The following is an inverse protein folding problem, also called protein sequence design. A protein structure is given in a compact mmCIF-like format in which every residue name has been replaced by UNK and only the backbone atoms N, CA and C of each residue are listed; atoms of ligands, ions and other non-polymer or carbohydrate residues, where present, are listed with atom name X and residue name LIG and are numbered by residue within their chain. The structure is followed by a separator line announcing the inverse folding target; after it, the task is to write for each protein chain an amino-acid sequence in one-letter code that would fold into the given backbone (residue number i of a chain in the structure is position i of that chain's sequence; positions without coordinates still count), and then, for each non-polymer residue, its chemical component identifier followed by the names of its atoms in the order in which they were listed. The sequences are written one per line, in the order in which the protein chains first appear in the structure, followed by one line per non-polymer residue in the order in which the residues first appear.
data_IF_765046930686
#
_entry.id   IF_765046930686
#
_cell.length_a   1.000
_cell.length_b   1.000
_cell.length_c   1.000
_cell.angle_alpha   90.00
_cell.angle_beta   90.00
_cell.angle_gamma   90.00
#
_symmetry.space_group_name_H-M   'P 1'
#
loop_
_entity.id
_entity.type
_entity.pdbx_description
1 polymer ?
#
# COMPACT_ATOMS: atom_id res chain seq x y z
N UNK A 1 -25.34 4.11 -7.16
CA UNK A 1 -24.72 4.30 -5.65
C UNK A 1 -23.44 4.96 -6.68
N UNK A 2 -23.18 5.89 -5.89
CA UNK A 2 -21.75 6.62 -6.73
C UNK A 2 -20.16 5.65 -5.60
N UNK A 3 -19.44 5.16 -6.67
CA UNK A 3 -18.53 4.06 -5.85
C UNK A 3 -17.39 5.05 -5.42
N UNK A 4 -17.06 6.33 -5.42
CA UNK A 4 -16.30 6.87 -4.55
C UNK A 4 -16.74 7.11 -3.36
N UNK A 5 -18.54 7.60 -3.17
CA UNK A 5 -18.72 7.97 -2.00
C UNK A 5 -18.57 6.80 -1.12
N UNK A 6 -18.77 5.53 -2.12
CA UNK A 6 -18.94 3.90 -1.06
C UNK A 6 -17.80 3.71 -0.49
N UNK A 7 -16.66 3.54 -1.51
CA UNK A 7 -15.22 3.67 -0.74
C UNK A 7 -14.93 4.66 0.44
N UNK A 8 -15.30 5.84 0.85
CA UNK A 8 -14.97 6.73 1.51
C UNK A 8 -16.34 6.62 2.58
N UNK A 9 -17.23 6.00 2.86
CA UNK A 9 -17.42 5.68 4.09
C UNK A 9 -17.05 4.38 4.54
N UNK A 10 -17.32 3.49 4.11
CA UNK A 10 -16.24 2.33 4.33
C UNK A 10 -15.00 2.89 5.57
N UNK A 11 -14.19 3.69 4.62
CA UNK A 11 -13.05 3.92 5.34
C UNK A 11 -13.25 5.33 6.26
N UNK A 12 -14.33 5.72 6.40
CA UNK A 12 -15.07 6.27 7.18
C UNK A 12 -16.22 5.30 8.84
N UNK A 13 -15.76 4.14 8.61
CA UNK A 13 -16.25 3.70 9.58
C UNK A 13 -17.99 3.75 9.23
N UNK A 14 -18.77 4.11 8.10
CA UNK A 14 -20.34 3.76 8.10
C UNK A 14 -20.47 2.29 7.24
N UNK A 15 -21.48 1.95 7.18
CA UNK A 15 -22.39 0.88 7.03
C UNK A 15 -22.03 1.25 5.06
N UNK A 16 -21.99 0.30 4.33
CA UNK A 16 -22.24 0.00 3.03
C UNK A 16 -22.81 -1.10 2.63
N UNK A 17 -24.00 -0.46 2.11
CA UNK A 17 -24.44 -2.49 0.96
C UNK A 17 -23.84 -3.21 0.45
N UNK A 18 -22.42 -2.72 -0.25
CA UNK A 18 -22.02 -3.59 -1.02
C UNK A 18 -20.16 -3.61 -0.74
N UNK A 19 -19.54 -4.16 -0.06
CA UNK A 19 -17.88 -4.75 -0.19
C UNK A 19 -17.43 -3.96 -1.39
N UNK A 20 -16.61 -2.58 -1.33
CA UNK A 20 -15.59 -1.89 -2.07
C UNK A 20 -14.58 -3.00 -3.23
N UNK A 21 -14.21 -2.54 -4.22
CA UNK A 21 -13.54 -3.48 -4.75
C UNK A 21 -12.39 -2.66 -5.57
N UNK A 22 -11.02 -2.62 -5.08
CA UNK A 22 -9.98 -1.86 -5.22
C UNK A 22 -8.28 -2.57 -5.31
N UNK A 23 -7.99 -1.64 -5.13
CA UNK A 23 -6.42 -2.10 -5.11
C UNK A 23 -5.68 -0.86 -4.82
N UNK A 24 -4.99 -1.18 -3.76
CA UNK A 24 -3.96 0.09 -3.00
C UNK A 24 -2.45 -0.23 -3.26
N UNK A 25 -2.07 -1.07 -3.81
CA UNK A 25 -0.54 -1.40 -4.29
C UNK A 25 -0.90 -1.32 -5.93
N UNK A 26 0.21 -1.78 -6.42
CA UNK A 26 0.64 -1.51 -7.92
C UNK A 26 -0.54 -2.34 -8.69
N UNK A 27 -0.58 -1.53 -9.71
CA UNK A 27 -2.28 -2.20 -10.23
C UNK A 27 -1.71 -2.12 -12.27
N UNK A 28 -0.72 -1.92 -12.51
CA UNK A 28 -0.55 -1.83 -13.95
C UNK A 28 -0.08 -2.83 -14.32
N UNK A 29 -1.05 -3.54 -15.49
CA UNK A 29 -0.50 -4.84 -15.91
C UNK A 29 -0.09 -4.86 -17.50
N UNK A 30 0.83 -5.86 -18.30
CA UNK A 30 1.15 -5.89 -19.65
C UNK A 30 -0.06 -5.50 -20.57
N UNK A 31 -1.46 -6.41 -20.37
CA UNK A 31 -2.63 -6.43 -21.61
C UNK A 31 -3.05 -5.14 -21.03
N UNK A 32 -3.61 -4.32 -20.65
CA UNK A 32 -3.69 -2.65 -19.95
C UNK A 32 -3.04 -2.00 -20.67
N UNK A 33 -1.11 -1.84 -20.59
CA UNK A 33 -0.53 -1.65 -21.24
C UNK A 33 -0.59 -1.49 -23.27
N UNK A 34 -1.19 -2.97 -23.41
CA UNK A 34 -1.53 -3.22 -25.11
C UNK A 34 -2.58 -2.32 -25.17
N UNK A 35 -3.53 -2.31 -24.67
CA UNK A 35 -5.00 -1.73 -24.31
C UNK A 35 -4.95 -0.24 -24.75
N UNK A 36 -4.24 0.41 -24.03
CA UNK A 36 -4.09 1.64 -23.91
C UNK A 36 -2.66 2.55 -24.62
N UNK A 37 -2.49 1.31 -25.01
CA UNK A 37 -1.30 1.82 -26.40
C UNK A 37 -0.08 2.95 -24.93
N UNK A 38 -0.02 2.34 -23.66
CA UNK A 38 1.02 3.14 -22.96
C UNK A 38 1.86 2.51 -22.15
N UNK A 39 2.76 2.27 -21.92
CA UNK A 39 4.02 1.23 -21.69
C UNK A 39 4.86 2.21 -20.64
N UNK A 40 5.16 1.07 -19.52
CA UNK A 40 6.66 0.82 -18.91
C UNK A 40 7.86 0.75 -19.62
N UNK A 41 9.06 1.17 -20.13
CA UNK A 41 9.27 2.28 -18.42
C UNK A 41 9.20 4.16 -18.96
N UNK A 42 8.22 4.30 -19.69
CA UNK A 42 7.89 5.49 -19.97
C UNK A 42 6.97 6.60 -18.97
N UNK A 43 5.53 5.61 -19.19
CA UNK A 43 4.63 6.10 -17.87
C UNK A 43 5.14 6.28 -16.56
N UNK A 44 6.62 5.67 -16.18
CA UNK A 44 6.70 5.75 -15.00
C UNK A 44 7.65 7.68 -14.68
N UNK A 45 7.89 8.45 -15.96
CA UNK A 45 8.12 9.83 -16.11
C UNK A 45 7.40 10.03 -16.91
N UNK A 46 5.97 10.25 -16.73
CA UNK A 46 5.13 10.90 -18.09
C UNK A 46 3.88 11.09 -17.22
N UNK A 47 3.46 12.10 -16.90
CA UNK A 47 2.23 12.12 -16.22
C UNK A 47 1.24 11.98 -15.93
N UNK A 48 0.60 11.77 -17.81
CA UNK A 48 -0.14 11.86 -18.87
C UNK A 48 -0.42 10.27 -18.72
N UNK A 49 0.51 9.59 -18.82
CA UNK A 49 0.84 8.59 -19.22
C UNK A 49 0.62 6.99 -18.15
N UNK A 50 1.11 7.96 -16.99
CA UNK A 50 1.37 7.35 -15.44
C UNK A 50 -0.39 7.17 -14.94
N UNK A 51 -1.02 8.25 -15.67
CA UNK A 51 -2.73 8.64 -14.90
C UNK A 51 -3.74 7.99 -15.98
N UNK A 52 -3.55 7.68 -17.15
CA UNK A 52 -3.42 6.65 -17.98
C UNK A 52 -3.55 5.21 -17.73
N UNK A 53 -2.81 4.87 -17.46
CA UNK A 53 -2.34 3.57 -16.73
C UNK A 53 -2.85 3.34 -15.24
N UNK A 54 -2.64 4.58 -14.80
CA UNK A 54 -3.55 4.90 -13.29
C UNK A 54 -4.72 4.22 -13.20
N UNK A 55 -5.79 4.51 -14.18
CA UNK A 55 -7.36 4.14 -14.54
C UNK A 55 -7.59 3.10 -14.76
N UNK A 56 -6.37 2.60 -16.10
CA UNK A 56 -6.90 1.74 -17.04
C UNK A 56 -7.57 0.57 -16.44
N UNK A 57 -7.54 0.07 -15.45
CA UNK A 57 -7.70 -1.33 -14.64
C UNK A 57 -9.58 -0.50 -14.21
N UNK A 58 -9.75 0.26 -13.75
CA UNK A 58 -11.10 0.98 -13.92
C UNK A 58 -11.87 0.86 -14.92
N UNK A 59 -11.09 1.03 -15.85
CA UNK A 59 -12.22 1.22 -17.27
C UNK A 59 -11.85 -0.19 -17.99
N UNK A 60 -11.35 -1.20 -18.24
CA UNK A 60 -11.07 -2.23 -18.38
C UNK A 60 -11.50 -3.38 -17.73
N UNK A 61 -11.22 -3.62 -16.48
CA UNK A 61 -12.08 -4.47 -15.54
C UNK A 61 -13.02 -4.51 -14.45
N UNK A 62 -13.14 -2.94 -14.44
CA UNK A 62 -14.18 -2.63 -13.42
C UNK A 62 -13.74 -1.89 -11.93
N UNK A 63 -12.51 -2.20 -11.70
CA UNK A 63 -11.83 -2.08 -10.41
C UNK A 63 -12.19 -0.63 -9.88
N UNK A 64 -12.90 -0.13 -9.04
CA UNK A 64 -13.72 0.93 -8.27
C UNK A 64 -12.29 2.14 -7.71
N UNK A 65 -11.25 2.18 -8.30
CA UNK A 65 -10.35 3.49 -8.05
C UNK A 65 -9.29 3.36 -9.22
N UNK A 66 -8.51 4.49 -9.11
CA UNK A 66 -7.28 4.84 -9.98
C UNK A 66 -6.18 4.39 -9.15
N UNK A 67 -4.93 4.22 -9.48
CA UNK A 67 -4.19 4.20 -8.49
C UNK A 67 -2.85 4.50 -9.08
N UNK A 68 -1.74 5.50 -8.43
CA UNK A 68 -0.04 5.44 -9.05
C UNK A 68 0.29 6.15 -7.65
N UNK A 69 1.69 6.24 -7.85
CA UNK A 69 2.34 5.22 -9.02
C UNK A 69 3.08 4.28 -8.91
N UNK A 70 3.77 3.28 -10.14
CA UNK A 70 3.41 1.62 -9.75
C UNK A 70 4.42 1.27 -8.98
N UNK A 71 5.40 1.84 -8.27
CA UNK A 71 6.55 1.54 -7.37
C UNK A 71 7.03 2.49 -6.36
N UNK A 72 7.53 1.62 -5.56
CA UNK A 72 8.00 2.34 -3.99
C UNK A 72 9.49 3.20 -4.03
N UNK A 73 9.69 3.79 -4.99
CA UNK A 73 11.53 4.31 -5.28
C UNK A 73 11.27 5.56 -5.73
N UNK A 74 9.99 6.27 -5.58
CA UNK A 74 9.97 7.68 -5.94
C UNK A 74 10.61 7.92 -4.91
N UNK A 75 11.29 7.98 -3.74
CA UNK A 75 11.32 8.96 -2.45
C UNK A 75 12.94 8.61 -2.92
N UNK A 76 13.07 7.54 -2.66
CA UNK A 76 14.19 7.09 -2.88
C UNK A 76 15.19 7.35 -4.22
N UNK A 77 14.55 8.15 -5.48
CA UNK A 77 15.18 8.76 -6.63
C UNK A 77 15.41 10.25 -5.93
N UNK A 78 14.49 10.58 -5.57
CA UNK A 78 14.74 12.33 -5.46
C UNK A 78 15.59 12.52 -4.12
N UNK A 79 15.85 11.41 -3.17
CA UNK A 79 17.51 11.14 -2.32
C UNK A 79 18.47 11.21 -2.65
N UNK A 80 18.81 10.91 -4.11
CA UNK A 80 19.59 10.45 -4.90
C UNK A 80 20.04 9.45 -5.61
N UNK A 81 18.96 8.25 -5.23
CA UNK A 81 19.09 7.30 -5.31
C UNK A 81 19.38 6.61 -6.69
N UNK A 82 19.88 5.89 -7.53
CA UNK A 82 19.65 5.38 -9.16
C UNK A 82 18.88 4.28 -8.99
N UNK A 83 17.96 4.65 -9.56
CA UNK A 83 16.91 3.96 -10.19
C UNK A 83 16.88 3.42 -11.56
N UNK A 84 16.69 1.95 -11.46
CA UNK A 84 16.30 1.01 -12.81
C UNK A 84 15.23 1.18 -12.81
N UNK A 85 14.46 2.00 -13.98
CA UNK A 85 13.00 2.05 -14.47
C UNK A 85 12.58 0.51 -14.64
N UNK A 86 13.05 -0.48 -14.41
CA UNK A 86 12.45 -1.51 -14.90
C UNK A 86 12.53 -1.62 -16.92
N UNK A 87 11.42 -2.78 -16.87
CA UNK A 87 11.05 -3.10 -18.00
C UNK A 87 9.36 -3.16 -18.27
N UNK A 88 9.10 -3.70 -19.52
CA UNK A 88 7.25 -3.86 -19.20
C UNK A 88 6.74 -5.00 -18.66
N UNK A 89 7.82 -5.96 -18.26
CA UNK A 89 7.62 -6.56 -17.39
C UNK A 89 8.02 -6.66 -15.63
N UNK A 90 9.27 -5.06 -15.37
CA UNK A 90 9.87 -5.17 -14.53
C UNK A 90 8.92 -4.15 -13.56
N UNK A 91 9.14 -3.52 -12.46
CA UNK A 91 8.47 -2.54 -11.82
C UNK A 91 10.19 -2.29 -11.58
N UNK A 92 10.59 -0.62 -11.11
CA UNK A 92 11.25 0.55 -11.13
C UNK A 92 12.31 -0.46 -9.96
N UNK A 93 13.19 -0.42 -9.44
CA UNK A 93 14.38 -0.72 -8.69
C UNK A 93 14.94 0.13 -8.74
N UNK A 94 15.67 0.26 -6.67
CA UNK A 94 16.79 1.08 -6.32
C UNK A 94 18.08 0.22 -7.17
N UNK A 95 19.13 0.62 -7.52
CA UNK A 95 20.51 -0.41 -8.08
C UNK A 95 22.15 0.41 -7.06
N UNK A 96 21.67 1.67 -7.46
CA UNK A 96 22.71 2.05 -6.07
C UNK A 96 22.37 3.25 -5.05
N UNK A 97 23.07 3.30 -4.01
CA UNK A 97 22.77 4.54 -3.17
C UNK A 97 23.74 5.02 -2.53
N UNK A 98 23.96 6.72 -2.86
CA UNK A 98 24.90 7.32 -2.33
C UNK A 98 25.72 7.52 -0.98
N UNK A 99 24.62 6.67 -0.52
CA UNK A 99 24.81 6.58 1.26
C UNK A 99 25.14 5.19 1.63
N UNK A 100 26.75 5.37 2.79
CA UNK A 100 27.11 3.99 3.21
C UNK A 100 27.07 3.74 4.49
N UNK A 101 26.30 5.25 5.43
CA UNK A 101 25.89 4.79 6.64
C UNK A 101 24.90 5.82 7.06
N UNK A 102 24.24 5.51 8.10
CA UNK A 102 22.98 6.38 8.93
C UNK A 102 23.29 8.02 8.61
N UNK A 103 24.36 7.97 9.45
CA UNK A 103 25.10 9.35 8.62
C UNK A 103 25.37 9.93 7.49
N UNK A 104 25.40 9.65 6.58
CA UNK A 104 25.60 10.12 5.68
C UNK A 104 24.02 10.79 4.98
N UNK A 105 23.03 10.50 5.48
CA UNK A 105 21.75 10.63 5.25
C UNK A 105 21.53 12.19 5.27
N UNK A 106 21.37 12.78 4.16
CA UNK A 106 21.13 14.19 3.92
C UNK A 106 19.84 13.87 3.52
N UNK A 107 18.90 14.94 3.81
CA UNK A 107 17.66 15.56 3.03
C UNK A 107 18.03 16.69 2.05
N UNK A 108 18.01 16.69 1.07
CA UNK A 108 18.47 17.75 -0.39
C UNK A 108 17.31 19.05 0.34
N UNK A 109 17.59 19.73 0.14
CA UNK A 109 16.64 21.75 0.37
C UNK A 109 15.83 21.03 -0.92
N UNK A 110 15.79 20.94 -1.74
CA UNK A 110 14.80 21.35 -2.88
C UNK A 110 14.43 19.46 -3.41
N UNK A 111 14.11 18.30 -2.43
CA UNK A 111 13.37 17.26 -2.25
C UNK A 111 12.36 17.22 -3.43
N UNK A 112 11.18 17.98 -3.19
CA UNK A 112 9.94 17.97 -3.55
C UNK A 112 10.14 18.18 -5.19
N UNK A 113 11.47 18.66 -5.67
CA UNK A 113 11.45 19.11 -7.00
C UNK A 113 12.42 17.81 -7.39
N UNK A 114 12.73 16.64 -7.08
CA UNK A 114 13.60 16.27 -7.78
C UNK A 114 13.31 14.58 -7.86
N UNK A 115 13.92 14.24 -8.85
CA UNK A 115 13.19 12.49 -9.46
C UNK A 115 11.98 12.62 -10.01
N UNK A 116 11.12 11.49 -9.63
CA UNK A 116 9.70 11.91 -10.52
C UNK A 116 8.69 12.07 -9.21
N UNK A 117 9.03 12.84 -8.31
CA UNK A 117 7.98 13.35 -7.40
C UNK A 117 7.25 14.70 -8.08
N UNK A 118 7.77 15.73 -9.33
CA UNK A 118 6.90 16.57 -9.91
C UNK A 118 5.77 15.89 -10.89
N UNK A 119 6.59 14.75 -10.85
CA UNK A 119 5.42 13.79 -12.62
C UNK A 119 4.32 13.07 -11.61
N UNK A 120 4.15 12.15 -10.47
CA UNK A 120 3.83 11.78 -9.45
C UNK A 120 2.51 13.26 -9.09
N UNK A 121 3.14 14.29 -8.51
CA UNK A 121 1.93 15.23 -8.40
C UNK A 121 1.07 15.99 -9.41
N UNK A 122 1.45 16.20 -10.69
CA UNK A 122 0.70 16.29 -11.77
C UNK A 122 -0.14 15.48 -12.30
N UNK A 123 0.42 13.78 -12.24
CA UNK A 123 -0.40 12.71 -12.68
C UNK A 123 -1.50 12.42 -11.26
N UNK A 124 -1.58 13.37 -10.36
CA UNK A 124 -2.55 13.39 -9.43
C UNK A 124 -3.50 14.20 -9.97
N UNK A 125 -3.50 15.31 -10.37
CA UNK A 125 -3.76 16.80 -11.36
C UNK A 125 -4.80 16.01 -12.30
N UNK A 126 -4.06 15.24 -13.03
CA UNK A 126 -4.84 14.63 -14.35
C UNK A 126 -5.94 14.05 -14.07
N UNK A 127 -5.64 12.89 -12.87
CA UNK A 127 -6.61 12.28 -12.35
C UNK A 127 -7.85 12.69 -11.91
N UNK A 128 -7.25 13.82 -11.01
CA UNK A 128 -9.04 14.72 -10.42
C UNK A 128 -9.53 15.12 -11.52
N UNK A 129 -9.15 16.00 -12.17
CA UNK A 129 -9.80 16.11 -13.32
C UNK A 129 -10.83 15.59 -14.26
N UNK A 130 -10.39 14.00 -14.57
CA UNK A 130 -10.53 13.14 -15.23
C UNK A 130 -12.23 12.18 -14.61
N UNK A 131 -11.87 11.83 -13.41
CA UNK A 131 -12.27 10.97 -12.38
C UNK A 131 -12.64 11.21 -10.73
N UNK A 132 -12.21 12.52 -10.41
CA UNK A 132 -12.15 13.17 -8.93
C UNK A 132 -13.63 12.96 -8.51
N UNK A 133 -14.63 12.71 -9.54
CA UNK A 133 -16.54 12.68 -8.97
C UNK A 133 -16.51 11.37 -8.89
N UNK A 134 -16.20 10.45 -9.26
CA UNK A 134 -16.83 9.32 -9.93
C UNK A 134 -16.05 7.77 -8.75
N UNK A 135 -14.71 8.26 -9.30
CA UNK A 135 -13.91 6.85 -8.28
C UNK A 135 -12.78 7.44 -7.39
N UNK A 136 -12.33 6.72 -6.28
CA UNK A 136 -11.27 7.36 -5.70
C UNK A 136 -9.92 7.20 -6.31
N UNK A 137 -9.10 7.97 -5.64
CA UNK A 137 -7.68 8.66 -6.36
C UNK A 137 -6.98 8.18 -5.08
N UNK A 138 -5.99 6.78 -5.63
CA UNK A 138 -4.77 6.45 -4.59
C UNK A 138 -3.90 6.45 -4.61
N UNK A 139 -2.60 7.47 -4.03
CA UNK A 139 -1.38 7.35 -4.37
C UNK A 139 -0.89 6.65 -3.25
N UNK A 140 0.04 6.10 -3.73
CA UNK A 140 1.28 5.13 -2.65
C UNK A 140 2.36 5.86 -2.59
N UNK A 141 2.91 5.52 -1.57
CA UNK A 141 4.10 5.98 -1.05
C UNK A 141 4.76 4.87 -0.63
N UNK A 142 6.08 5.38 -0.40
CA UNK A 142 7.05 4.32 0.83
C UNK A 142 7.14 4.76 2.54
N UNK A 143 6.96 3.65 3.03
CA UNK A 143 7.04 4.39 4.44
C UNK A 143 8.39 4.57 4.96
N UNK A 144 8.86 4.95 6.05
CA UNK A 144 10.21 5.61 6.17
C UNK A 144 11.25 4.46 6.82
N UNK A 145 10.92 2.60 7.09
CA UNK A 145 11.67 2.04 7.37
C UNK A 145 11.96 1.61 5.61
N UNK A 146 10.91 1.41 5.13
CA UNK A 146 11.04 0.55 3.74
C UNK A 146 12.03 1.82 3.29
N UNK A 147 11.69 2.79 3.40
CA UNK A 147 12.88 4.07 2.41
C UNK A 147 14.26 4.11 2.80
N UNK A 148 14.29 3.79 4.38
CA UNK A 148 15.77 3.45 5.20
C UNK A 148 16.28 2.19 4.10
N UNK A 149 15.14 1.63 4.19
CA UNK A 149 16.00 0.21 3.59
C UNK A 149 16.56 0.08 2.11
N UNK A 150 15.94 1.11 1.18
CA UNK A 150 16.15 1.56 -0.01
C UNK A 150 17.46 2.81 0.20
N UNK A 151 17.59 3.69 1.27
CA UNK A 151 18.75 4.46 1.46
C UNK A 151 20.19 3.62 1.60
N UNK A 152 20.44 2.72 2.55
CA UNK A 152 21.25 1.95 3.00
C UNK A 152 21.50 0.47 2.89
N UNK A 153 20.61 -0.18 1.61
CA UNK A 153 21.06 -1.50 1.12
C UNK A 153 20.03 -2.25 2.22
N UNK A 154 18.55 -2.94 2.20
CA UNK A 154 17.61 -3.80 3.09
C UNK A 154 18.82 -4.64 3.80
N UNK A 155 19.70 -5.04 3.75
CA UNK A 155 20.84 -6.18 3.98
C UNK A 155 21.69 -5.70 5.20
N UNK A 156 22.38 -4.68 4.71
CA UNK A 156 23.19 -3.17 5.22
C UNK A 156 21.70 -2.93 6.47
N UNK A 157 21.29 -2.79 5.99
CA UNK A 157 19.96 -1.81 7.00
C UNK A 157 20.12 -3.09 8.91
N UNK A 158 19.61 -4.14 8.13
CA UNK A 158 18.70 -5.43 8.63
C UNK A 158 20.27 -6.27 10.49
N UNK A 159 21.39 -5.67 9.19
CA UNK A 159 22.75 -6.19 9.95
C UNK A 159 22.96 -5.14 10.81
N UNK A 160 23.00 -3.95 10.49
CA UNK A 160 22.99 -2.91 11.29
C UNK A 160 22.16 -2.87 12.69
N UNK A 161 20.61 -2.90 12.09
CA UNK A 161 19.45 -3.01 13.83
C UNK A 161 20.03 -3.80 14.56
N UNK A 162 21.04 -4.84 14.12
CA UNK A 162 21.93 -5.57 15.63
C UNK A 162 23.15 -5.34 16.22
N UNK A 163 23.85 -4.85 15.32
CA UNK A 163 25.19 -4.12 15.39
C UNK A 163 25.08 -2.79 15.94
N UNK A 164 24.28 -1.83 15.62
CA UNK A 164 24.34 0.04 15.92
C UNK A 164 22.83 0.22 15.63
N UNK A 165 22.18 -0.35 16.60
CA UNK A 165 20.26 -0.23 16.58
C UNK A 165 20.33 1.65 16.71
N UNK A 166 21.25 2.18 17.45
CA UNK A 166 21.00 4.13 17.61
C UNK A 166 20.93 4.54 15.78
N UNK A 167 21.62 4.00 15.46
CA UNK A 167 22.55 4.60 13.54
C UNK A 167 21.17 4.58 12.88
N UNK A 168 20.30 3.55 13.29
CA UNK A 168 19.08 2.91 12.11
C UNK A 168 18.35 3.85 12.86
N UNK A 169 17.93 3.47 13.99
CA UNK A 169 16.69 4.74 14.54
C UNK A 169 17.13 6.08 13.95
N UNK A 170 18.37 6.42 14.12
CA UNK A 170 18.19 7.45 13.29
C UNK A 170 18.25 8.22 11.90
N UNK A 171 18.46 6.90 11.57
CA UNK A 171 18.21 6.79 9.62
C UNK A 171 16.91 6.50 9.49
N UNK A 172 16.10 6.09 10.63
CA UNK A 172 14.41 6.26 10.57
C UNK A 172 13.87 7.06 10.61
N UNK A 173 14.48 7.86 11.47
CA UNK A 173 14.17 9.42 11.82
C UNK A 173 14.25 10.52 10.06
N UNK A 174 15.32 10.27 9.79
CA UNK A 174 15.93 10.85 8.50
C UNK A 174 14.94 10.68 7.57
N UNK A 175 14.56 9.30 7.51
CA UNK A 175 13.62 8.62 6.52
C UNK A 175 11.96 9.55 7.09
N UNK A 176 11.71 9.23 7.85
CA UNK A 176 10.41 9.42 7.94
C UNK A 176 10.20 11.42 7.44
N UNK A 177 11.30 12.11 8.18
CA UNK A 177 10.83 13.63 7.81
C UNK A 177 11.01 13.26 6.65
N UNK A 178 12.13 12.99 5.37
CA UNK A 178 11.19 12.83 3.58
C UNK A 178 10.01 12.24 3.69
N UNK A 179 9.45 11.11 4.12
CA UNK A 179 8.32 10.81 4.17
C UNK A 179 6.80 12.04 4.64
N UNK A 180 6.94 12.62 5.27
CA UNK A 180 6.52 13.30 5.61
C UNK A 180 6.49 14.72 4.91
N UNK A 181 7.32 15.51 4.05
CA UNK A 181 7.21 16.10 3.27
C UNK A 181 6.69 15.96 2.14
N UNK A 182 6.92 14.83 1.78
CA UNK A 182 6.28 13.94 0.65
C UNK A 182 4.63 14.08 1.07
N UNK A 183 4.11 12.88 2.10
CA UNK A 183 3.06 12.86 2.57
C UNK A 183 2.15 14.50 2.38
N UNK A 184 2.57 15.59 2.74
CA UNK A 184 2.32 16.67 3.02
C UNK A 184 1.93 17.50 1.47
N UNK A 185 3.30 17.37 0.55
CA UNK A 185 2.87 17.93 -0.58
C UNK A 185 1.87 16.73 -1.81
N UNK A 186 1.77 15.22 -1.48
CA UNK A 186 0.57 14.49 -1.82
C UNK A 186 -0.83 15.57 -1.24
N UNK A 187 -0.74 15.50 -0.02
CA UNK A 187 -2.22 15.62 0.29
C UNK A 187 -2.47 17.07 -0.12
N UNK A 188 -1.72 17.97 -0.16
CA UNK A 188 -1.82 19.02 -1.14
C UNK A 188 -2.21 19.59 -2.59
N UNK A 189 -2.01 18.45 -3.17
CA UNK A 189 -2.68 17.28 -4.04
C UNK A 189 -3.92 17.07 -4.10
N UNK A 190 -4.32 16.77 -3.05
CA UNK A 190 -5.98 16.41 -2.58
C UNK A 190 -5.99 14.71 -3.27
N UNK A 191 -5.47 14.19 -3.36
CA UNK A 191 -5.58 12.75 -3.60
C UNK A 191 -7.24 12.17 -2.68
N UNK A 192 -8.02 11.18 -3.04
CA UNK A 192 -8.71 10.83 -2.11
C UNK A 192 -8.18 9.88 -0.88
N UNK A 193 -7.04 8.92 -1.19
CA UNK A 193 -6.72 8.15 -0.25
C UNK A 193 -5.23 8.24 -0.25
N UNK A 194 -4.23 8.45 0.60
CA UNK A 194 -2.83 7.94 0.67
C UNK A 194 -2.25 6.37 0.66
N UNK A 195 -1.70 5.47 0.41
CA UNK A 195 -1.60 4.13 0.43
C UNK A 195 0.44 4.50 0.90
N UNK A 196 0.51 4.43 2.24
CA UNK A 196 1.83 3.78 2.75
C UNK A 196 2.14 2.34 3.06
N UNK A 197 3.45 2.45 1.86
CA UNK A 197 3.84 0.87 1.75
C UNK A 197 4.93 0.82 2.47
N UNK A 198 5.19 -0.27 3.65
CA UNK A 198 6.20 -0.59 4.33
C UNK A 198 6.48 -2.05 4.50
N UNK A 199 6.54 -2.58 3.01
CA UNK A 199 6.95 -3.87 2.75
C UNK A 199 8.52 -4.94 3.69
N UNK A 200 9.59 -3.71 3.87
CA UNK A 200 10.24 -4.03 4.17
C UNK A 200 9.93 -4.35 6.33
N UNK A 201 9.15 -4.23 6.77
CA UNK A 201 8.43 -3.87 8.08
C UNK A 201 8.23 -5.47 8.30
N UNK A 202 8.10 -6.20 6.92
CA UNK A 202 7.23 -8.14 6.95
C UNK A 202 7.79 -8.71 8.26
N UNK A 203 6.82 -9.05 9.40
CA UNK A 203 7.66 -10.35 10.17
C UNK A 203 8.74 -11.42 9.40
N UNK A 204 8.79 -11.36 8.42
CA UNK A 204 9.32 -12.27 7.65
C UNK A 204 11.15 -11.88 7.65
N UNK A 205 11.21 -10.30 7.88
CA UNK A 205 12.17 -9.22 7.95
C UNK A 205 12.62 -9.03 9.71
N UNK A 206 11.87 -8.51 10.15
CA UNK A 206 12.00 -8.05 11.39
C UNK A 206 10.80 -8.28 12.34
N UNK A 207 11.26 -8.84 13.85
CA UNK A 207 10.41 -9.54 15.04
C UNK A 207 9.41 -8.42 15.33
N UNK A 208 7.91 -8.67 16.11
CA UNK A 208 7.23 -7.72 16.31
C UNK A 208 7.42 -6.71 17.25
N UNK A 209 8.38 -7.23 18.39
CA UNK A 209 9.22 -6.24 19.20
C UNK A 209 9.88 -4.76 18.27
N UNK A 210 10.32 -5.11 17.06
CA UNK A 210 11.50 -4.28 16.57
C UNK A 210 10.38 -3.59 15.81
N UNK A 211 8.96 -4.01 15.53
CA UNK A 211 8.36 -3.62 14.51
C UNK A 211 7.31 -2.50 15.32
N UNK A 212 7.61 -2.55 16.48
CA UNK A 212 6.63 -1.89 17.82
C UNK A 212 7.26 -0.92 18.48
N UNK A 213 8.61 -0.83 18.31
CA UNK A 213 9.65 -0.08 19.01
C UNK A 213 10.30 0.80 17.90
N UNK A 214 10.19 0.01 16.82
CA UNK A 214 10.96 1.26 15.55
C UNK A 214 10.21 1.75 14.19
N UNK A 215 9.17 0.81 13.72
CA UNK A 215 8.16 1.13 12.47
C UNK A 215 7.28 1.96 13.28
N UNK A 216 6.40 1.23 14.31
CA UNK A 216 4.84 1.43 14.61
C UNK A 216 5.25 3.04 14.87
N UNK A 217 5.79 3.96 15.76
CA UNK A 217 6.00 5.34 16.19
C UNK A 217 6.01 6.15 15.00
N UNK A 218 6.76 5.89 14.19
CA UNK A 218 7.42 6.41 13.05
C UNK A 218 5.97 6.51 12.43
N UNK A 219 5.66 5.95 12.50
CA UNK A 219 3.86 5.45 11.11
C UNK A 219 3.20 5.91 12.08
N UNK A 220 3.05 6.35 13.23
CA UNK A 220 2.36 6.89 14.24
C UNK A 220 2.34 8.67 13.76
N UNK A 221 3.69 8.96 13.55
CA UNK A 221 3.84 10.41 13.48
C UNK A 221 3.32 10.69 11.74
N UNK A 222 3.70 9.73 11.04
CA UNK A 222 3.36 10.13 9.33
C UNK A 222 1.90 9.99 9.40
N UNK A 223 0.98 9.08 10.27
CA UNK A 223 -0.09 9.36 9.76
C UNK A 223 -0.81 10.18 10.52
N UNK A 224 -0.20 11.17 10.97
CA UNK A 224 -0.90 12.36 12.16
C UNK A 224 -0.53 13.60 10.66
N UNK A 225 0.48 13.53 9.87
CA UNK A 225 0.68 14.37 8.66
C UNK A 225 -0.46 14.50 7.67
N UNK A 226 -0.64 12.91 7.32
CA UNK A 226 -1.53 12.98 5.82
C UNK A 226 -3.29 13.57 6.30
N UNK A 227 -3.29 14.11 5.30
CA UNK A 227 -5.37 14.93 5.57
C UNK A 227 -6.39 14.27 5.14
N UNK A 228 -5.39 13.29 4.37
CA UNK A 228 -6.50 12.26 3.50
C UNK A 228 -6.86 11.00 4.12
N UNK A 229 -7.67 10.39 3.53
CA UNK A 229 -8.14 8.93 4.02
C UNK A 229 -6.75 8.09 3.78
N UNK A 230 -6.43 7.23 4.64
CA UNK A 230 -4.91 7.02 4.73
C UNK A 230 -5.14 5.44 4.93
N UNK A 231 -3.88 4.27 4.20
CA UNK A 231 -3.92 2.95 4.50
C UNK A 231 -3.32 2.67 4.55
N UNK A 232 -2.30 1.40 5.42
CA UNK A 232 -1.29 1.19 6.09
C UNK A 232 -1.07 -0.59 4.89
N UNK A 233 -0.55 -0.66 4.07
CA UNK A 233 0.07 -1.70 3.48
C UNK A 233 1.37 -2.70 4.13
N UNK A 234 1.64 -3.66 4.30
CA UNK A 234 2.31 -4.27 5.13
C UNK A 234 2.48 -5.81 4.61
N UNK A 235 3.36 -6.23 3.69
CA UNK A 235 3.52 -7.33 2.83
C UNK A 235 3.66 -8.59 3.90
N UNK A 236 3.77 -9.99 3.56
CA UNK A 236 3.59 -11.04 4.16
C UNK A 236 2.65 -11.64 5.68
N UNK A 237 3.07 -12.20 6.01
CA UNK A 237 2.69 -13.14 7.09
C UNK A 237 2.30 -12.31 8.24
N UNK A 238 1.81 -10.70 8.14
CA UNK A 238 1.49 -9.71 9.33
C UNK A 238 0.46 -10.05 10.27
N UNK A 239 0.25 -11.24 10.14
CA UNK A 239 -0.84 -12.06 11.39
C UNK A 239 -0.51 -11.56 12.80
N UNK A 240 0.96 -11.59 13.15
CA UNK A 240 1.39 -11.54 14.62
C UNK A 240 1.50 -10.10 14.70
N UNK A 241 1.53 -9.10 13.84
CA UNK A 241 1.68 -7.86 14.38
C UNK A 241 0.34 -6.66 13.39
N UNK A 242 -0.62 -7.49 13.45
CA UNK A 242 -2.52 -6.92 13.00
C UNK A 242 -2.93 -6.05 13.50
N UNK A 243 -2.45 -6.04 15.31
CA UNK A 243 -2.71 -5.15 16.27
C UNK A 243 -2.20 -4.13 16.79
N UNK A 244 -1.39 -4.18 16.32
CA UNK A 244 -0.75 -3.29 16.18
C UNK A 244 -0.45 -2.01 14.78
N UNK A 245 -0.37 -3.03 13.70
CA UNK A 245 -0.81 -2.04 12.39
C UNK A 245 -2.17 -1.19 12.54
N UNK A 246 -3.45 -2.22 12.91
CA UNK A 246 -4.35 -1.10 12.88
C UNK A 246 -4.50 0.05 14.23
N UNK A 247 -3.88 -0.46 15.28
CA UNK A 247 -3.82 0.96 16.08
C UNK A 247 -2.51 2.04 16.23
N UNK A 248 -2.23 1.99 14.96
CA UNK A 248 -1.17 3.57 14.24
C UNK A 248 -2.37 4.52 13.85
N UNK A 249 -3.53 4.19 13.54
CA UNK A 249 -4.34 5.49 13.34
C UNK A 249 -4.77 5.58 11.83
N UNK A 250 -4.39 4.58 11.04
CA UNK A 250 -4.53 4.08 9.87
C UNK A 250 -6.16 4.07 9.37
N UNK A 251 -7.31 4.83 8.64
CA UNK A 251 -8.46 4.36 8.34
C UNK A 251 -8.80 2.86 7.81
N UNK A 252 -7.56 1.94 7.38
CA UNK A 252 -7.27 0.72 7.19
C UNK A 252 -5.75 0.10 6.93
N UNK A 253 -5.95 -0.74 7.39
CA UNK A 253 -4.66 -1.76 7.00
C UNK A 253 -4.81 -2.70 5.50
N UNK A 254 -3.89 -3.05 5.14
CA UNK A 254 -4.15 -3.84 3.95
C UNK A 254 -3.32 -4.71 4.07
N UNK A 255 -3.97 -6.10 4.24
CA UNK A 255 -3.16 -7.45 4.19
C UNK A 255 -3.11 -8.29 3.14
N UNK A 256 -2.21 -9.89 3.00
CA UNK A 256 -1.77 -10.72 2.01
C UNK A 256 -2.50 -11.77 2.57
N UNK A 257 -2.77 -13.10 1.53
CA UNK A 257 -3.51 -13.72 2.05
C UNK A 257 -3.31 -14.62 2.92
N UNK A 258 -1.90 -14.53 3.24
CA UNK A 258 -1.58 -15.23 4.48
C UNK A 258 -2.35 -14.57 5.75
N UNK A 259 -2.88 -13.67 6.02
CA UNK A 259 -3.58 -13.25 6.98
C UNK A 259 -4.80 -14.03 6.96
N UNK A 260 -5.29 -14.61 8.29
CA UNK A 260 -6.52 -14.85 8.58
C UNK A 260 -7.65 -13.63 8.93
N UNK A 261 -8.42 -13.30 7.76
CA UNK A 261 -9.17 -11.81 8.03
C UNK A 261 -10.33 -12.43 9.20
N UNK A 262 -10.93 -13.36 9.35
CA UNK A 262 -12.14 -13.75 10.36
C UNK A 262 -11.31 -13.66 11.68
N UNK A 263 -9.70 -13.96 11.74
CA UNK A 263 -9.18 -14.08 12.89
C UNK A 263 -8.68 -12.61 13.46
N UNK A 264 -8.29 -11.84 12.49
CA UNK A 264 -7.82 -10.54 12.41
C UNK A 264 -9.10 -9.51 12.71
N UNK A 265 -10.19 -9.74 11.79
CA UNK A 265 -11.55 -9.06 12.65
C UNK A 265 -11.49 -9.16 14.16
N UNK A 266 -11.65 -10.69 14.52
CA UNK A 266 -11.89 -11.07 15.69
C UNK A 266 -11.22 -10.14 17.03
N UNK A 267 -9.70 -10.36 16.58
CA UNK A 267 -8.41 -9.81 17.59
C UNK A 267 -8.83 -8.68 17.30
N UNK A 268 -8.85 -7.93 16.31
CA UNK A 268 -9.22 -6.17 16.50
C UNK A 268 -10.75 -5.33 17.32
N UNK A 269 -11.87 -6.66 17.19
CA UNK A 269 -12.74 -6.05 17.99
C UNK A 269 -12.71 -6.33 19.59
N UNK A 270 -12.08 -7.36 19.95
CA UNK A 270 -11.76 -8.02 21.09
C UNK A 270 -10.69 -7.09 22.25
N UNK A 271 -10.29 -6.26 21.18
CA UNK A 271 -8.74 -5.05 21.42
C UNK A 271 -7.36 -6.22 22.31
N UNK A 272 -6.72 -6.86 21.23
CA UNK A 272 -5.25 -7.21 21.55
C UNK A 272 -5.27 -8.37 22.59
N UNK A 273 -4.51 -8.95 22.00
CA UNK A 273 -3.88 -10.14 23.23
C UNK A 273 -2.97 -9.73 24.43
N UNK A 274 -4.00 -10.05 25.58
CA UNK A 274 -2.63 -10.10 26.67
C UNK A 274 -1.44 -10.76 26.68
N UNK A 275 -0.53 -10.36 26.33
CA UNK A 275 0.82 -11.17 26.44
C UNK A 275 1.21 -11.16 27.54
N UNK A 276 1.53 -12.47 28.22
CA UNK A 276 2.26 -12.15 29.53
C UNK A 276 3.83 -12.86 29.32
N UNK A 277 4.82 -12.20 29.49
CA UNK A 277 6.01 -11.52 29.39
C UNK A 277 6.73 -11.62 30.61
N UNK A 278 7.38 -12.65 31.43
CA UNK A 278 7.60 -12.35 32.67
C UNK A 278 6.83 -12.31 33.89
N UNK A 279 5.88 -12.91 33.79
CA UNK A 279 4.60 -12.95 34.75
C UNK A 279 3.74 -11.18 34.94
N UNK A 280 4.12 -10.53 34.47
CA UNK A 280 3.55 -9.15 33.75
C UNK A 280 2.57 -9.40 32.94
N UNK A 281 1.32 -9.26 32.99
CA UNK A 281 0.48 -8.83 32.07
C UNK A 281 0.48 -7.51 31.03
N UNK A 282 0.69 -7.60 29.89
CA UNK A 282 0.60 -6.33 28.90
C UNK A 282 -0.58 -6.03 28.47
N UNK A 283 -1.57 -5.32 28.43
CA UNK A 283 -2.65 -5.48 27.76
C UNK A 283 -2.34 -4.66 26.41
N UNK A 284 -2.49 -4.99 25.15
CA UNK A 284 -1.86 -5.01 24.03
C UNK A 284 -2.88 -3.95 22.98
N UNK A 285 -2.91 -3.28 23.99
CA UNK A 285 -4.73 -2.09 22.62
C UNK A 285 -5.98 -2.36 22.93
N UNK A 286 -6.54 -1.42 23.01
CA UNK A 286 -7.84 -1.70 22.75
C UNK A 286 -8.69 -1.52 21.40
N UNK A 287 -9.79 -1.92 21.57
CA UNK A 287 -10.69 -1.82 20.17
C UNK A 287 -10.58 -0.62 19.13
N UNK A 288 -9.92 -1.32 17.77
CA UNK A 288 -9.36 -0.25 16.65
C UNK A 288 -10.68 -0.14 15.91
N UNK A 289 -10.95 1.27 15.45
CA UNK A 289 -11.87 1.30 13.95
C UNK A 289 -11.52 0.94 12.73
N UNK A 290 -10.21 0.64 12.57
CA UNK A 290 -9.31 0.59 11.31
C UNK A 290 -10.11 -1.06 10.48
N UNK A 291 -9.89 -0.66 9.13
CA UNK A 291 -10.81 -1.78 8.43
C UNK A 291 -9.80 -2.33 7.64
N UNK A 292 -10.11 -3.77 7.08
CA UNK A 292 -9.40 -4.44 6.84
C UNK A 292 -9.41 -4.55 4.82
N UNK A 293 -8.05 -3.97 4.14
CA UNK A 293 -8.02 -4.17 2.90
C UNK A 293 -7.40 -5.64 2.44
N UNK A 294 -8.02 -6.33 1.28
CA UNK A 294 -7.62 -7.72 1.07
C UNK A 294 -8.28 -8.53 0.35
N UNK A 295 -7.72 -9.87 0.46
CA UNK A 295 -6.80 -10.24 0.54
C UNK A 295 -6.49 -11.19 -0.75
N UNK A 296 -6.74 -11.24 -1.73
CA UNK A 296 -7.17 -11.95 -2.91
C UNK A 296 -5.28 -11.97 -3.20
N UNK A 297 -5.06 -13.48 -3.48
CA UNK A 297 -3.31 -14.08 -3.69
C UNK A 297 -3.43 -13.05 -5.79
N UNK A 298 -2.57 -11.61 -5.25
CA UNK A 298 -1.84 -11.31 -6.33
C UNK A 298 -0.98 -12.89 -7.60
N UNK A 299 -0.33 -13.79 -6.83
CA UNK A 299 0.43 -14.51 -7.65
C UNK A 299 -0.01 -15.62 -7.87
N UNK A 300 -0.96 -16.27 -6.88
CA UNK A 300 -1.48 -17.59 -6.92
C UNK A 300 -2.72 -17.84 -7.77
N UNK A 301 -3.61 -16.71 -7.13
CA UNK A 301 -5.19 -16.41 -7.81
C UNK A 301 -5.00 -15.60 -9.12
N UNK A 302 -4.64 -14.16 -8.62
CA UNK A 302 -5.16 -13.12 -9.51
C UNK A 302 -3.82 -13.79 -11.52
N UNK A 303 -2.78 -13.97 -10.84
CA UNK A 303 -1.88 -14.72 -12.01
C UNK A 303 -1.88 -16.40 -12.90
N UNK A 304 -1.55 -16.68 -12.18
CA UNK A 304 -1.61 -17.81 -12.45
C UNK A 304 -3.04 -18.72 -11.96
N UNK A 305 -4.03 -18.34 -11.26
CA UNK A 305 -5.19 -19.03 -11.04
C UNK A 305 -6.58 -18.81 -12.24
N UNK A 306 -7.11 -20.21 -12.52
CA UNK A 306 -8.54 -19.62 -13.20
C UNK A 306 -9.73 -18.81 -12.51
N UNK A 307 -10.49 -18.39 -13.51
CA UNK A 307 -11.70 -17.61 -12.93
C UNK A 307 -12.61 -18.27 -11.52
N UNK A 308 -12.37 -19.58 -12.15
CA UNK A 308 -12.96 -20.09 -10.67
C UNK A 308 -11.92 -19.98 -9.77
N UNK A 309 -10.94 -19.91 -9.76
CA UNK A 309 -10.09 -20.03 -8.21
C UNK A 309 -10.23 -18.45 -7.65
N UNK A 310 -10.09 -17.17 -8.77
CA UNK A 310 -10.22 -16.04 -8.74
C UNK A 310 -12.23 -15.60 -7.45
N UNK A 311 -12.92 -16.42 -8.13
CA UNK A 311 -14.56 -16.82 -7.74
C UNK A 311 -14.39 -17.21 -6.36
N UNK A 312 -14.20 -18.23 -5.79
CA UNK A 312 -14.25 -19.23 -4.98
C UNK A 312 -12.80 -18.58 -3.84
N UNK A 313 -11.78 -17.71 -3.79
CA UNK A 313 -11.10 -16.79 -3.16
C UNK A 313 -11.90 -15.72 -2.89
N UNK A 314 -12.17 -14.50 -3.53
CA UNK A 314 -13.45 -13.81 -3.61
C UNK A 314 -14.30 -13.93 -2.23
N UNK A 315 -15.07 -15.54 -2.57
CA UNK A 315 -16.11 -15.96 -1.98
C UNK A 315 -16.02 -15.90 -0.39
N UNK A 316 -14.18 -16.76 -0.41
CA UNK A 316 -13.85 -16.35 1.10
C UNK A 316 -13.60 -15.21 1.35
N UNK A 317 -13.02 -14.28 0.80
CA UNK A 317 -13.00 -13.08 1.45
C UNK A 317 -13.78 -12.58 2.38
N UNK A 318 -15.31 -12.48 1.75
CA UNK A 318 -16.20 -11.53 1.72
C UNK A 318 -17.49 -12.59 2.76
N UNK A 319 -17.00 -13.73 2.75
CA UNK A 319 -17.43 -14.75 4.04
C UNK A 319 -16.37 -14.44 5.37
N UNK A 320 -15.35 -13.78 5.35
CA UNK A 320 -14.73 -14.07 6.31
C UNK A 320 -15.07 -12.19 6.48
N UNK A 321 -15.26 -11.52 6.05
CA UNK A 321 -15.94 -10.16 6.40
C UNK A 321 -14.84 -9.11 6.28
N UNK A 322 -14.12 -9.22 5.21
CA UNK A 322 -12.96 -8.51 4.57
C UNK A 322 -13.65 -7.03 4.38
N UNK A 323 -14.15 -5.74 4.75
CA UNK A 323 -14.44 -4.49 4.62
C UNK A 323 -14.17 -3.78 2.68
N UNK A 324 -12.77 -4.17 2.51
CA UNK A 324 -12.65 -3.51 1.04
C UNK A 324 -11.89 -4.74 0.34
N UNK A 325 -12.60 -5.35 -0.54
CA UNK A 325 -12.07 -6.65 -1.64
C UNK A 325 -10.79 -6.07 -2.38
N UNK A 326 -9.58 -6.31 -2.06
CA UNK A 326 -8.46 -5.96 -2.92
C UNK A 326 -7.38 -7.42 -3.33
N UNK A 327 -6.67 -7.19 -4.42
CA UNK A 327 -5.00 -8.18 -4.48
C UNK A 327 -4.88 -7.94 -3.29
N UNK A 328 -4.07 -9.00 -3.32
CA UNK A 328 -3.04 -9.04 -1.29
C UNK A 328 -1.93 -8.16 -1.52
N UNK A 329 -1.39 -8.01 -2.81
CA UNK A 329 -0.55 -7.12 -2.84
C UNK A 329 -0.27 -6.45 -4.12
N UNK A 330 0.77 -6.00 -5.06
CA UNK A 330 1.04 -5.48 -6.48
C UNK A 330 0.53 -6.68 -7.19
N UNK A 331 -0.07 -5.96 -8.45
CA UNK A 331 -0.55 -7.02 -9.39
C UNK A 331 0.95 -7.53 -10.24
N UNK A 332 1.17 -9.30 -10.22
CA UNK A 332 1.94 -9.43 -11.28
C UNK A 332 1.78 -8.66 -12.46
N UNK A 333 3.00 -8.26 -13.28
CA UNK A 333 3.02 -7.39 -14.55
C UNK A 333 1.89 -8.16 -15.83
N UNK A 334 2.31 -9.48 -15.67
CA UNK A 334 1.47 -10.20 -16.90
C UNK A 334 0.20 -11.30 -16.01
N UNK A 335 -0.07 -10.11 -15.30
CA UNK A 335 -1.68 -11.02 -14.59
C UNK A 335 -2.56 -10.93 -15.47
N UNK A 336 -3.57 -11.58 -15.95
CA UNK A 336 -4.90 -11.49 -16.88
C UNK A 336 -6.03 -10.56 -16.62
N UNK A 337 -6.67 -9.90 -17.44
CA UNK A 337 -7.09 -9.02 -16.75
C UNK A 337 -8.49 -9.26 -16.86
N UNK A 338 -9.06 -11.03 -17.45
CA UNK A 338 -9.88 -11.79 -16.72
C UNK A 338 -10.02 -11.95 -15.56
N UNK A 339 -9.01 -12.19 -14.49
CA UNK A 339 -8.70 -12.47 -13.65
C UNK A 339 -9.59 -11.39 -12.57
N UNK A 340 -8.58 -9.95 -12.98
CA UNK A 340 -9.33 -8.52 -12.29
C UNK A 340 -10.52 -8.36 -12.62
N UNK A 341 -11.26 -8.52 -13.60
CA UNK A 341 -12.35 -8.28 -13.47
C UNK A 341 -13.20 -9.46 -13.75
N UNK A 342 -12.84 -11.30 -13.08
CA UNK A 342 -14.08 -11.97 -12.49
C UNK A 342 -13.40 -11.97 -11.26
N UNK A 343 -12.58 -10.75 -10.46
CA UNK A 343 -12.76 -10.67 -8.95
C UNK A 343 -14.23 -9.68 -8.53
N UNK A 344 -13.98 -8.66 -9.46
CA UNK A 344 -15.20 -7.45 -9.43
C UNK A 344 -16.75 -7.96 -9.33
N UNK A 345 -16.78 -9.27 -10.48
CA UNK A 345 -18.21 -9.34 -11.17
C UNK A 345 -18.40 -10.49 -10.18
N UNK A 346 -17.51 -11.29 -9.48
CA UNK A 346 -17.36 -12.61 -7.97
C UNK A 346 -17.80 -11.76 -7.07
N UNK A 347 -17.57 -10.68 -6.79
CA UNK A 347 -18.18 -9.69 -5.91
C UNK A 347 -19.49 -9.45 -5.93
N UNK A 348 -20.46 -8.83 -7.09
CA UNK A 348 -21.29 -8.50 -7.60
C UNK A 348 -21.87 -9.75 -7.35
N UNK A 349 -21.90 -10.84 -7.95
CA UNK A 349 -22.33 -12.29 -7.86
C UNK A 349 -22.84 -12.58 -6.43
N UNK A 350 -22.11 -12.29 -5.33
CA UNK A 350 -22.28 -12.64 -4.26
C UNK A 350 -23.51 -11.50 -3.04
N UNK A 351 -23.40 -10.51 -3.87
CA UNK A 351 -24.96 -9.59 -3.38
C UNK A 351 -25.91 -9.74 -4.03
N UNK A 352 -26.19 -10.14 -5.38
CA UNK A 352 -27.26 -10.41 -5.90
C UNK A 352 -27.98 -11.62 -5.51
N UNK A 353 -26.89 -12.48 -4.94
CA UNK A 353 -27.71 -14.07 -4.29
C UNK A 353 -27.98 -13.58 -2.77
N UNK A 354 -27.96 -12.29 -2.59
CA UNK A 354 -28.58 -12.23 -0.43
C UNK A 354 -29.49 -11.17 -1.05
N UNK A 355 -30.06 -10.75 -1.98
CA UNK A 355 -31.42 -9.73 -2.48
C UNK A 355 -32.13 -10.63 -3.18
#
# INVERSE_FOLDING_TARGET
MNIKNNVLKVLSGEESDITPVLSVTQIAIVEAMEKTDVYWPEAHINADMMAILGSSLHELAGLECARIPFCLTVEAEAMGCTVDLGSIERTPQVTETPFRTASDIEVPTDFLNKGRIPVVLEAIKRLKDEYGDTIPIIVGMTGPFTLTGHLLGVENMLRDMKMRPGDIENAVDNSLDVCMDYAEAISQAEPDIICVAEPTAAPELIDPLQFKTIVKPRLEDLANVIRTKKILHICGSSQPIIHDMASIGYDAISVEENVDIAKAKHDLEKGGKVLRVGGKVMNMGGETSSKIVGNISSTQTLFRGSIEDVKEEVKKALNAGVDILAPSCGLAPRSPIANIKAMVEARNEFYDKIQ
#
